data_IF_864622595161
#
_entry.id   IF_864622595161
#
_cell.length_a   1.000
_cell.length_b   1.000
_cell.length_c   1.000
_cell.angle_alpha   90.00
_cell.angle_beta   90.00
_cell.angle_gamma   90.00
#
_symmetry.space_group_name_H-M   'P 1'
#
loop_
_entity.id
_entity.type
_entity.pdbx_description
1 polymer ?
#
# COMPACT_ATOMS: atom_id res chain seq x y z
N UNK A 1 -16.03 3.80 -9.58
CA UNK A 1 -15.06 2.32 -9.85
C UNK A 1 -13.95 2.85 -9.11
N UNK A 2 -13.62 1.86 -7.93
CA UNK A 2 -12.38 2.32 -7.51
C UNK A 2 -11.30 1.00 -7.36
N UNK A 3 -9.80 1.28 -8.19
CA UNK A 3 -9.19 0.05 -8.15
C UNK A 3 -8.33 0.13 -7.42
N UNK A 4 -7.94 -1.08 -6.78
CA UNK A 4 -6.79 -1.41 -5.70
C UNK A 4 -5.88 -2.29 -5.85
N UNK A 5 -4.89 -1.85 -5.37
CA UNK A 5 -3.71 -3.86 -5.70
C UNK A 5 -4.52 -4.30 -4.38
N UNK A 6 -4.99 -4.39 -3.76
CA UNK A 6 -5.73 -5.61 -2.71
C UNK A 6 -5.34 -5.97 -1.51
N UNK A 7 -3.76 -4.57 -1.19
CA UNK A 7 -3.09 -4.24 0.06
C UNK A 7 -3.93 -4.59 0.96
N UNK A 8 -3.56 -4.72 2.45
CA UNK A 8 -4.72 -4.58 3.71
C UNK A 8 -5.52 -3.70 3.98
N UNK A 9 -5.17 -1.91 3.54
CA UNK A 9 -5.91 -1.23 3.67
C UNK A 9 -7.31 -0.89 2.95
N UNK A 10 -6.45 -1.72 1.73
CA UNK A 10 -7.51 -1.89 0.39
C UNK A 10 -8.71 -3.10 -0.04
N UNK A 11 -8.52 -4.10 1.08
CA UNK A 11 -8.85 -5.72 0.98
C UNK A 11 -10.25 -5.93 1.15
N UNK A 12 -10.94 -5.50 0.32
CA UNK A 12 -12.53 -5.96 0.49
C UNK A 12 -13.33 -7.50 1.05
N UNK A 13 -12.39 -7.86 1.73
CA UNK A 13 -12.42 -9.08 2.71
C UNK A 13 -12.34 -8.75 3.89
N UNK A 14 -11.76 -7.74 4.46
CA UNK A 14 -11.84 -7.44 5.78
C UNK A 14 -13.00 -6.11 6.11
N UNK A 15 -14.06 -6.88 6.94
CA UNK A 15 -15.03 -5.97 7.56
C UNK A 15 -14.70 -4.23 7.47
N UNK A 16 -13.79 -4.03 8.47
CA UNK A 16 -13.81 -2.91 8.15
C UNK A 16 -13.73 -1.93 7.27
N UNK A 17 -12.87 -2.35 5.98
CA UNK A 17 -12.78 -1.87 4.75
C UNK A 17 -14.02 -1.97 4.21
N UNK A 18 -15.11 -2.98 4.42
CA UNK A 18 -16.51 -2.78 3.60
C UNK A 18 -17.42 -1.89 4.79
N UNK A 19 -16.90 -1.26 5.91
CA UNK A 19 -17.66 -0.60 6.67
C UNK A 19 -17.12 0.95 6.34
N UNK A 20 -16.30 0.83 6.03
CA UNK A 20 -15.60 2.04 5.47
C UNK A 20 -16.07 2.33 4.44
N UNK A 21 -15.79 1.57 3.21
CA UNK A 21 -16.96 1.55 2.07
C UNK A 21 -18.71 2.12 2.03
N UNK A 22 -18.99 1.85 2.88
CA UNK A 22 -20.49 2.08 3.16
C UNK A 22 -20.67 3.38 3.44
N UNK A 23 -19.91 4.16 4.53
CA UNK A 23 -19.62 5.31 5.05
C UNK A 23 -19.07 6.26 3.78
N UNK A 24 -18.24 6.02 2.27
CA UNK A 24 -17.97 6.74 1.57
C UNK A 24 -19.32 6.68 0.56
N UNK A 25 -20.19 5.53 0.50
CA UNK A 25 -20.82 5.11 -0.52
C UNK A 25 -21.99 6.12 -0.19
N UNK A 26 -22.58 6.20 1.17
CA UNK A 26 -23.43 7.15 1.83
C UNK A 26 -22.81 8.58 1.73
N UNK A 27 -21.84 8.85 2.07
CA UNK A 27 -21.11 10.33 1.86
C UNK A 27 -21.54 11.33 0.68
N UNK A 28 -20.42 10.60 -0.62
CA UNK A 28 -21.07 10.70 -1.88
C UNK A 28 -22.24 10.35 -2.46
N UNK A 29 -23.67 9.89 -1.60
CA UNK A 29 -24.14 9.45 -2.59
C UNK A 29 -24.71 8.47 -3.50
N UNK A 30 -23.64 8.05 -3.53
CA UNK A 30 -23.57 7.49 -4.48
C UNK A 30 -24.59 6.21 -5.30
N UNK A 31 -25.12 6.13 -6.89
CA UNK A 31 -25.65 5.25 -6.58
C UNK A 31 -25.43 3.49 -7.07
N UNK A 32 -23.90 3.76 -7.44
CA UNK A 32 -23.41 2.54 -7.36
C UNK A 32 -21.61 2.41 -6.97
N UNK A 33 -21.33 2.04 -5.93
CA UNK A 33 -19.91 1.83 -6.32
C UNK A 33 -19.00 0.53 -6.08
N UNK A 34 -18.10 0.38 -7.29
CA UNK A 34 -16.92 -0.71 -6.91
C UNK A 34 -16.24 -0.60 -6.80
N UNK A 35 -15.51 -1.57 -5.88
CA UNK A 35 -14.16 -2.05 -5.20
C UNK A 35 -13.82 -2.60 -6.02
N UNK A 36 -12.88 -2.69 -6.70
CA UNK A 36 -12.19 -3.69 -7.70
C UNK A 36 -10.72 -3.68 -7.17
N UNK A 37 -10.16 -5.08 -6.99
CA UNK A 37 -8.90 -5.77 -6.78
C UNK A 37 -8.61 -5.89 -8.12
N UNK A 38 -7.02 -5.65 -8.85
CA UNK A 38 -6.42 -6.06 -9.34
C UNK A 38 -5.96 -7.61 -9.19
N UNK A 39 -6.10 -8.41 -10.49
CA UNK A 39 -5.40 -9.82 -10.32
C UNK A 39 -3.80 -9.90 -9.80
N UNK A 40 -3.66 -10.68 -9.01
CA UNK A 40 -2.31 -10.79 -8.85
C UNK A 40 -1.37 -10.87 -10.31
N UNK A 41 -0.19 -10.00 -10.32
CA UNK A 41 0.66 -10.10 -11.69
C UNK A 41 -0.10 -8.90 -12.58
N UNK A 42 -1.18 -8.15 -12.56
CA UNK A 42 -1.86 -7.40 -13.08
C UNK A 42 -1.81 -5.93 -12.71
N UNK A 43 -0.80 -6.27 -11.74
CA UNK A 43 -0.53 -4.80 -11.25
C UNK A 43 -0.61 -3.08 -12.05
N UNK A 44 -0.29 -3.71 -13.35
CA UNK A 44 0.13 -2.22 -13.87
C UNK A 44 -1.32 -1.64 -14.44
N UNK A 45 -2.60 -2.75 -14.48
CA UNK A 45 -3.90 -2.03 -15.02
C UNK A 45 -4.37 -1.16 -13.25
N UNK A 46 -3.90 -1.24 -12.14
CA UNK A 46 -4.07 0.06 -10.88
C UNK A 46 -3.47 1.20 -11.76
N UNK A 47 -4.31 2.41 -11.39
CA UNK A 47 -3.77 3.58 -11.59
C UNK A 47 -2.95 4.69 -10.51
N UNK A 48 -2.95 3.43 -9.43
CA UNK A 48 -1.82 4.20 -8.56
C UNK A 48 -0.47 3.85 -9.11
N UNK A 49 -0.46 2.35 -9.61
CA UNK A 49 0.90 1.88 -9.47
C UNK A 49 1.49 2.75 -10.99
N UNK A 50 0.53 3.10 -12.02
CA UNK A 50 0.97 3.12 -13.45
C UNK A 50 1.62 4.81 -12.93
N UNK A 51 1.06 5.55 -11.75
CA UNK A 51 1.57 7.22 -11.17
C UNK A 51 2.62 6.75 -10.37
N UNK A 52 2.97 5.60 -9.91
CA UNK A 52 4.26 5.55 -9.00
C UNK A 52 5.65 5.54 -9.97
N UNK A 53 6.02 5.39 -10.79
CA UNK A 53 6.98 5.71 -12.17
C UNK A 53 7.33 6.72 -12.22
N UNK A 54 6.60 8.22 -12.06
CA UNK A 54 6.45 9.36 -12.24
C UNK A 54 6.81 10.17 -10.82
N UNK A 55 6.57 9.49 -9.75
CA UNK A 55 7.27 9.61 -8.38
C UNK A 55 7.81 9.16 -7.92
N UNK A 56 8.75 8.10 -8.24
CA UNK A 56 9.85 8.02 -8.94
C UNK A 56 11.12 8.77 -9.30
N UNK A 57 10.36 9.92 -9.87
CA UNK A 57 11.38 10.72 -10.52
C UNK A 57 11.79 11.66 -9.50
N UNK A 58 10.95 11.92 -8.79
CA UNK A 58 11.25 13.33 -8.08
C UNK A 58 11.83 12.73 -6.70
N UNK A 59 12.07 11.40 -6.25
CA UNK A 59 12.65 10.78 -5.28
C UNK A 59 13.80 10.28 -5.67
N UNK A 60 14.48 10.62 -6.91
CA UNK A 60 15.58 10.58 -7.45
C UNK A 60 16.94 11.07 -6.82
N UNK A 61 17.60 10.65 -6.59
CA UNK A 61 19.23 11.29 -5.48
C UNK A 61 18.53 11.56 -4.58
N UNK A 62 17.26 11.74 -3.29
CA UNK A 62 16.83 11.74 -2.04
C UNK A 62 17.22 10.78 -1.42
N UNK A 63 18.08 11.37 0.29
CA UNK A 63 18.67 10.76 0.63
C UNK A 63 17.75 11.18 2.12
N UNK A 64 16.80 10.82 2.49
CA UNK A 64 15.73 11.35 4.06
C UNK A 64 15.93 10.80 5.05
N UNK A 65 16.23 11.41 6.15
CA UNK A 65 16.10 11.30 7.50
C UNK A 65 15.94 12.50 7.94
N UNK A 66 14.54 12.08 9.18
CA UNK A 66 14.49 13.44 10.05
C UNK A 66 15.89 13.77 10.83
N UNK A 67 15.97 15.03 11.48
CA UNK A 67 16.48 15.35 12.42
C UNK A 67 16.40 14.24 13.68
N UNK A 68 17.08 14.63 14.56
CA UNK A 68 17.15 13.98 16.05
C UNK A 68 16.49 14.94 16.86
N UNK A 69 15.86 14.29 17.53
CA UNK A 69 15.35 14.70 18.66
C UNK A 69 16.13 15.17 19.93
N UNK A 70 15.51 15.82 20.88
CA UNK A 70 16.27 15.81 22.25
C UNK A 70 16.60 14.19 23.04
N UNK A 71 17.80 13.95 23.50
CA UNK A 71 18.56 13.12 24.40
C UNK A 71 17.02 11.80 24.79
N UNK A 72 15.89 12.62 25.41
CA UNK A 72 14.76 12.13 26.62
C UNK A 72 13.81 11.33 25.35
N UNK A 73 13.37 12.41 24.10
CA UNK A 73 12.51 12.12 23.09
C UNK A 73 13.15 10.95 22.47
N UNK A 74 14.40 10.90 21.91
CA UNK A 74 15.00 9.34 21.09
C UNK A 74 15.09 8.68 22.05
N UNK A 75 15.48 8.92 23.23
CA UNK A 75 15.68 7.53 24.14
C UNK A 75 14.04 6.56 23.93
N UNK A 76 13.16 7.66 24.27
CA UNK A 76 11.63 7.01 24.01
C UNK A 76 10.88 6.48 22.55
N UNK A 77 11.69 7.09 21.78
CA UNK A 77 11.40 6.55 20.18
C UNK A 77 12.28 5.42 20.20
N UNK A 78 13.25 5.41 20.60
CA UNK A 78 14.43 4.12 19.75
C UNK A 78 13.46 2.66 21.12
N UNK A 79 13.45 2.83 21.99
CA UNK A 79 12.53 1.78 22.70
C UNK A 79 11.32 1.55 22.09
N UNK A 80 10.85 2.18 21.53
CA UNK A 80 9.83 1.54 20.31
C UNK A 80 10.21 1.03 19.23
N UNK A 81 10.47 -0.28 19.83
CA UNK A 81 10.79 -1.11 18.67
C UNK A 81 9.63 -1.66 17.34
N UNK A 82 8.67 -0.91 17.11
CA UNK A 82 7.47 -0.58 16.27
C UNK A 82 6.70 0.58 16.27
N UNK A 83 6.45 0.48 14.82
CA UNK A 83 5.36 1.77 14.92
C UNK A 83 4.29 1.54 15.61
N UNK A 84 3.87 0.62 15.77
CA UNK A 84 2.46 0.20 16.67
C UNK A 84 2.61 0.91 18.26
N UNK A 85 3.90 0.36 18.83
CA UNK A 85 4.12 0.52 19.92
C UNK A 85 4.38 2.48 20.17
N UNK A 86 4.85 3.31 19.03
CA UNK A 86 5.42 4.16 18.89
C UNK A 86 3.88 4.57 18.76
N UNK A 87 3.06 4.42 18.12
CA UNK A 87 1.57 4.91 17.93
C UNK A 87 0.77 5.02 19.74
N UNK A 88 1.37 3.86 20.15
CA UNK A 88 0.51 3.60 21.67
C UNK A 88 1.52 4.18 22.75
N UNK A 89 2.40 4.47 22.48
CA UNK A 89 2.78 5.82 23.37
C UNK A 89 3.02 7.56 23.32
N UNK A 90 2.64 7.44 21.63
CA UNK A 90 2.40 8.82 21.75
C UNK A 90 0.78 9.33 21.87
N UNK A 91 -0.36 8.13 21.46
CA UNK A 91 -1.70 8.20 22.44
C UNK A 91 -1.83 8.59 24.21
N UNK A 92 -0.39 7.62 24.51
CA UNK A 92 -0.24 8.11 26.30
C UNK A 92 0.21 9.36 26.62
N UNK A 93 1.10 9.69 25.97
CA UNK A 93 2.07 11.02 25.57
C UNK A 93 2.33 11.86 24.82
N UNK A 94 1.07 12.78 24.93
CA UNK A 94 1.05 13.78 24.22
C UNK A 94 2.46 15.15 23.39
N UNK A 95 3.04 15.54 24.53
CA UNK A 95 4.34 15.76 24.49
C UNK A 95 5.37 14.94 23.38
N UNK A 96 5.19 13.68 23.58
CA UNK A 96 6.10 13.05 22.73
C UNK A 96 5.38 12.87 20.95
N UNK A 97 4.29 13.11 21.07
CA UNK A 97 3.29 13.46 19.64
C UNK A 97 4.16 14.47 19.16
N UNK A 98 3.78 15.78 19.74
CA UNK A 98 4.14 16.74 18.79
C UNK A 98 5.37 16.88 18.42
N UNK A 99 6.26 16.48 19.46
CA UNK A 99 7.65 16.25 18.68
C UNK A 99 8.03 15.33 18.06
N UNK A 100 7.28 14.13 17.65
CA UNK A 100 7.64 13.21 16.82
C UNK A 100 6.85 14.13 15.47
N UNK A 101 5.85 14.76 15.45
CA UNK A 101 5.58 15.11 14.26
C UNK A 101 6.22 16.41 13.80
N UNK A 102 6.85 17.18 14.68
CA UNK A 102 8.07 18.21 14.12
C UNK A 102 9.17 17.79 13.96
N UNK A 103 9.70 16.61 14.35
CA UNK A 103 10.85 15.87 13.49
C UNK A 103 10.90 15.27 12.44
N UNK A 104 9.08 14.73 12.28
CA UNK A 104 9.23 14.27 10.61
C UNK A 104 8.44 15.57 9.86
N UNK A 105 8.08 16.62 10.03
CA UNK A 105 7.50 17.44 8.81
C UNK A 105 8.73 18.20 7.79
N UNK A 106 9.73 18.08 8.16
CA UNK A 106 11.14 18.83 7.45
C UNK A 106 10.92 17.65 6.04
N UNK A 107 10.98 15.87 6.18
CA UNK A 107 10.86 15.13 5.72
C UNK A 107 9.87 15.18 5.06
N UNK A 108 8.44 15.24 5.88
CA UNK A 108 7.43 15.30 4.87
C UNK A 108 7.44 16.68 3.85
N UNK A 109 8.24 17.95 4.28
CA UNK A 109 7.97 19.17 3.29
C UNK A 109 8.44 18.92 2.15
N UNK A 110 9.88 17.85 2.68
CA UNK A 110 10.65 17.65 1.45
C UNK A 110 10.25 17.00 0.56
N UNK A 111 9.76 15.61 0.24
CA UNK A 111 8.77 14.83 -0.24
C UNK A 111 7.68 15.55 -0.71
N UNK A 112 7.45 16.30 -0.32
CA UNK A 112 5.70 17.27 -1.01
C UNK A 112 6.13 18.59 -1.68
N UNK A 113 6.98 19.03 -1.64
CA UNK A 113 7.48 19.73 -2.40
C UNK A 113 8.13 19.44 -3.90
N UNK A 114 8.72 18.15 -3.73
CA UNK A 114 9.19 17.68 -4.68
C UNK A 114 8.02 17.05 -5.96
N UNK A 115 7.28 16.63 -4.92
CA UNK A 115 6.02 15.77 -5.69
C UNK A 115 5.01 17.19 -6.30
N UNK A 116 4.70 18.42 -5.85
CA UNK A 116 4.46 19.11 -6.28
C UNK A 116 4.89 19.69 -7.82
N UNK A 117 6.31 19.05 -7.52
CA UNK A 117 6.99 20.19 -9.04
C UNK A 117 6.61 18.84 -10.35
N UNK A 118 6.32 17.83 -10.03
CA UNK A 118 5.84 16.75 -11.25
C UNK A 118 4.22 17.04 -11.72
N UNK A 119 4.21 16.51 -12.71
CA UNK A 119 2.85 16.72 -13.69
C UNK A 119 2.57 15.20 -14.15
N UNK A 120 1.44 14.72 -14.13
CA UNK A 120 0.92 13.99 -15.42
C UNK A 120 0.32 14.22 -16.36
N UNK A 121 0.22 14.19 -17.86
CA UNK A 121 -0.41 14.44 -19.01
C UNK A 121 -0.61 16.23 -18.92
N UNK A 122 -0.06 16.91 -18.43
CA UNK A 122 -0.12 18.42 -18.48
C UNK A 122 -1.33 18.85 -16.92
N UNK A 123 -1.45 17.65 -16.16
CA UNK A 123 -2.43 17.68 -14.94
C UNK A 123 -0.89 18.17 -13.60
N UNK A 124 -1.11 18.94 -13.41
CA UNK A 124 -0.32 19.18 -12.09
C UNK A 124 -0.25 18.12 -10.80
N UNK A 125 0.58 17.38 -10.22
CA UNK A 125 0.69 16.97 -8.54
C UNK A 125 -0.02 17.68 -7.51
N UNK A 126 -0.96 17.18 -6.61
CA UNK A 126 -1.73 17.77 -5.77
C UNK A 126 -1.19 17.09 -4.71
N UNK A 127 -0.66 17.80 -3.16
CA UNK A 127 -0.18 16.90 -1.95
C UNK A 127 -1.29 17.12 -1.13
N UNK A 128 -2.49 16.79 -0.63
CA UNK A 128 -3.52 16.91 0.28
C UNK A 128 -3.33 16.35 1.57
N UNK A 129 -3.99 17.23 2.83
CA UNK A 129 -3.18 17.34 4.21
C UNK A 129 -4.21 15.33 4.45
N UNK A 130 -3.57 15.11 5.59
CA UNK A 130 -4.70 13.84 5.84
C UNK A 130 -5.71 14.28 6.59
N UNK A 131 -6.83 13.35 6.42
CA UNK A 131 -8.39 14.27 6.93
C UNK A 131 -8.34 14.11 8.31
N UNK A 132 -8.65 14.82 9.14
CA UNK A 132 -8.68 15.25 10.58
C UNK A 132 -9.40 14.19 11.44
N UNK A 133 -9.46 13.19 12.56
CA UNK A 133 -10.14 12.42 13.30
C UNK A 133 -11.58 12.62 13.39
N UNK A 134 -12.05 14.05 13.46
CA UNK A 134 -13.22 14.42 13.85
C UNK A 134 -14.30 14.22 12.60
N UNK A 135 -13.06 14.60 11.41
CA UNK A 135 -14.00 14.76 9.93
C UNK A 135 -14.33 12.92 9.68
N UNK A 136 -13.17 12.32 10.35
CA UNK A 136 -13.39 10.86 9.97
C UNK A 136 -14.39 9.92 10.62
N UNK A 137 -14.70 11.04 12.09
CA UNK A 137 -16.04 10.38 13.14
C UNK A 137 -17.28 10.91 12.47
N UNK A 138 -17.07 11.94 11.19
CA UNK A 138 -18.48 12.17 11.16
C UNK A 138 -18.93 11.21 9.64
N UNK A 139 -17.93 10.96 9.11
CA UNK A 139 -17.41 10.03 7.75
C UNK A 139 -18.66 8.76 8.45
N UNK A 140 -17.72 8.26 9.82
CA UNK A 140 -18.34 6.91 10.70
C UNK A 140 -20.03 7.67 11.28
N UNK A 141 -20.46 8.19 11.03
CA UNK A 141 -21.95 8.79 11.22
C UNK A 141 -22.94 7.54 10.65
N UNK A 142 -22.70 7.41 9.53
CA UNK A 142 -23.47 6.67 8.33
C UNK A 142 -23.56 5.66 9.00
N UNK A 143 -22.64 4.71 9.24
CA UNK A 143 -22.44 3.55 10.43
C UNK A 143 -23.63 3.10 11.84
N UNK A 144 -23.36 4.45 12.45
CA UNK A 144 -24.28 4.71 13.49
C UNK A 144 -25.58 5.00 13.27
N UNK A 145 -26.47 5.86 12.55
CA UNK A 145 -27.19 5.97 12.10
C UNK A 145 -27.93 4.85 11.14
N UNK A 146 -27.20 4.37 10.42
CA UNK A 146 -27.49 3.17 9.18
C UNK A 146 -28.02 1.65 10.59
N UNK A 147 -27.11 1.54 11.22
CA UNK A 147 -26.88 0.12 11.60
C UNK A 147 -26.43 0.31 13.15
N UNK A 148 -27.39 0.46 14.21
CA UNK A 148 -27.48 1.34 15.49
C UNK A 148 -26.71 0.07 16.09
N UNK A 149 -26.58 -0.88 16.52
CA UNK A 149 -26.56 -2.06 17.09
C UNK A 149 -25.26 -2.58 16.30
N UNK A 150 -24.59 -1.96 15.68
CA UNK A 150 -23.08 -1.97 15.06
C UNK A 150 -21.82 -1.59 15.95
N UNK A 151 -20.70 -2.55 16.29
CA UNK A 151 -20.02 -2.17 17.58
C UNK A 151 -18.62 -1.36 16.33
N UNK A 152 -18.73 -0.42 16.52
CA UNK A 152 -17.66 0.47 15.74
C UNK A 152 -16.03 0.07 16.26
N UNK A 153 -15.90 -0.30 17.42
CA UNK A 153 -14.49 -0.50 17.83
C UNK A 153 -14.19 -2.04 17.51
N UNK A 154 -15.37 -2.81 17.17
CA UNK A 154 -14.65 -4.09 16.60
C UNK A 154 -15.13 -4.88 15.14
N UNK A 155 -14.75 -3.87 14.11
CA UNK A 155 -15.64 -4.64 13.03
C UNK A 155 -14.65 -5.18 12.30
N UNK A 156 -14.74 -6.55 12.90
CA UNK A 156 -14.20 -7.56 12.79
C UNK A 156 -15.82 -8.64 12.05
N UNK A 157 -15.73 -9.70 11.02
CA UNK A 157 -16.65 -10.33 10.81
C UNK A 157 -17.46 -11.62 11.72
N UNK A 158 -16.58 -11.65 12.82
CA UNK A 158 -17.21 -12.30 14.09
C UNK A 158 -18.26 -11.48 15.17
N UNK A 159 -18.02 -9.98 14.62
CA UNK A 159 -18.71 -9.28 15.38
C UNK A 159 -20.57 -8.38 14.21
N UNK A 160 -19.44 -8.27 13.55
CA UNK A 160 -20.55 -7.70 12.01
C UNK A 160 -22.15 -8.80 12.12
N UNK A 161 -21.39 -10.06 12.01
CA UNK A 161 -22.64 -11.00 12.10
C UNK A 161 -23.47 -11.41 13.19
N UNK A 162 -23.63 -10.61 14.32
CA UNK A 162 -24.21 -10.32 15.05
C UNK A 162 -25.24 -9.70 14.79
N UNK A 163 -25.13 -8.73 14.14
CA UNK A 163 -25.87 -7.20 13.30
C UNK A 163 -27.04 -7.37 12.41
N UNK A 164 -28.07 -8.08 12.79
CA UNK A 164 -28.93 -8.39 11.99
C UNK A 164 -29.66 -7.44 10.90
N UNK A 165 -29.66 -5.91 11.52
CA UNK A 165 -29.54 -4.71 10.70
C UNK A 165 -28.70 -4.66 9.35
N UNK A 166 -27.23 -4.78 9.86
CA UNK A 166 -26.36 -4.76 9.39
C UNK A 166 -26.63 -6.22 7.98
N UNK A 167 -26.32 -7.43 8.37
CA UNK A 167 -26.12 -8.47 7.26
C UNK A 167 -27.56 -7.98 6.58
N UNK A 168 -28.85 -7.61 7.10
CA UNK A 168 -29.96 -7.33 5.55
C UNK A 168 -29.46 -6.82 4.79
N UNK A 169 -28.65 -5.38 5.50
CA UNK A 169 -28.31 -4.75 4.48
C UNK A 169 -27.25 -4.90 3.89
N UNK A 170 -26.60 -5.61 3.56
CA UNK A 170 -24.95 -6.57 3.13
C UNK A 170 -25.65 -7.33 2.03
N UNK A 171 -26.79 -7.88 2.39
CA UNK A 171 -27.48 -8.69 1.47
C UNK A 171 -28.18 -8.16 0.06
N UNK A 172 -29.17 -7.20 0.82
CA UNK A 172 -29.91 -6.48 -0.15
C UNK A 172 -28.99 -5.29 -1.30
N UNK A 173 -28.65 -5.03 -0.43
CA UNK A 173 -27.33 -3.67 -1.50
C UNK A 173 -26.03 -3.68 -1.92
N UNK A 174 -25.62 -4.86 -1.25
CA UNK A 174 -23.63 -5.34 -2.11
C UNK A 174 -23.72 -6.67 -2.28
N UNK A 175 -23.16 -6.91 -3.22
CA UNK A 175 -22.22 -8.36 -4.05
C UNK A 175 -21.00 -8.30 -4.29
N UNK A 176 -20.28 -9.07 -3.56
CA UNK A 176 -19.22 -9.30 -3.19
C UNK A 176 -18.90 -11.07 -3.98
N UNK A 177 -17.86 -10.13 -4.59
CA UNK A 177 -17.09 -11.51 -5.74
C UNK A 177 -15.59 -11.45 -5.57
N UNK A 178 -15.37 -11.93 -6.34
CA UNK A 178 -13.62 -12.33 -6.02
C UNK A 178 -12.78 -11.74 -6.09
N UNK A 179 -12.94 -10.73 -7.12
CA UNK A 179 -12.68 -9.49 -7.31
C UNK A 179 -12.71 -8.17 -7.43
N UNK A 180 -14.32 -8.04 -6.86
CA UNK A 180 -15.20 -6.57 -6.82
C UNK A 180 -15.87 -7.05 -5.31
N UNK A 181 -15.85 -6.05 -4.80
CA UNK A 181 -17.09 -5.71 -3.81
C UNK A 181 -17.69 -4.41 -4.52
N UNK A 182 -19.43 -4.92 -4.80
CA UNK A 182 -20.38 -3.72 -5.44
C UNK A 182 -20.91 -3.90 -4.10
N UNK A 183 -21.36 -2.16 -4.20
CA UNK A 183 -22.37 -1.55 -3.48
C UNK A 183 -23.38 -0.91 -4.45
N UNK A 184 -24.68 -0.71 -4.12
CA UNK A 184 -25.49 -0.06 -4.83
C UNK A 184 -27.15 0.54 -3.79
N UNK A 185 -27.61 1.07 -4.70
CA UNK A 185 -28.62 1.76 -4.22
C UNK A 185 -29.99 0.60 -4.58
N UNK A 186 -30.87 0.70 -3.66
CA UNK A 186 -31.82 -0.18 -3.73
C UNK A 186 -32.79 0.80 -4.43
N UNK A 187 -34.10 0.24 -5.08
CA UNK A 187 -35.36 1.20 -5.57
C UNK A 187 -36.12 1.26 -4.49
N UNK A 188 -36.05 0.73 -2.92
CA UNK A 188 -37.27 1.00 -2.18
C UNK A 188 -36.65 2.90 -1.57
N UNK A 189 -37.81 3.33 -1.85
CA UNK A 189 -37.92 4.79 -1.24
C UNK A 189 -37.83 4.70 0.70
N UNK A 190 -38.23 3.62 1.30
CA UNK A 190 -38.30 3.80 2.74
C UNK A 190 -36.81 3.58 3.17
N UNK A 191 -35.29 3.27 2.26
CA UNK A 191 -34.57 2.60 2.23
C UNK A 191 -33.26 3.29 1.37
N UNK A 192 -33.42 4.02 0.16
CA UNK A 192 -32.27 4.42 -0.62
C UNK A 192 -33.21 5.91 -1.26
N UNK A 193 -32.80 7.01 -0.99
CA UNK A 193 -32.49 8.00 -1.90
C UNK A 193 -32.87 7.15 -3.09
N UNK A 194 -33.69 8.10 -4.45
CA UNK A 194 -34.27 8.02 -5.59
C UNK A 194 -32.76 7.72 -6.70
N UNK A 195 -32.44 6.42 -7.20
CA UNK A 195 -31.53 6.81 -7.86
C UNK A 195 -31.45 8.02 -9.29
N UNK A 196 -30.52 8.60 -9.41
CA UNK A 196 -30.24 9.24 -10.76
C UNK A 196 -30.39 8.92 -11.94
N UNK A 197 -30.00 7.41 -12.30
CA UNK A 197 -29.62 6.67 -13.01
C UNK A 197 -30.71 5.36 -13.80
N UNK A 198 -31.41 5.45 -13.08
CA UNK A 198 -32.59 4.78 -13.00
C UNK A 198 -32.26 3.01 -13.10
N UNK A 199 -33.64 2.64 -12.78
CA UNK A 199 -32.94 0.54 -12.47
C UNK A 199 -32.15 -0.30 -13.22
N UNK A 200 -32.48 0.21 -14.78
CA UNK A 200 -31.51 -0.20 -15.86
C UNK A 200 -30.49 -0.31 -15.98
N UNK A 201 -30.11 1.18 -15.25
CA UNK A 201 -28.27 1.68 -15.41
C UNK A 201 -27.75 0.80 -14.06
N UNK A 202 -28.12 -0.01 -13.10
CA UNK A 202 -27.79 -0.29 -11.82
C UNK A 202 -27.90 -1.57 -11.65
N UNK A 203 -26.92 -1.99 -12.61
CA UNK A 203 -26.72 -3.41 -12.91
C UNK A 203 -25.54 -3.12 -12.11
N UNK A 204 -25.52 -4.93 -11.57
CA UNK A 204 -24.19 -5.62 -10.99
C UNK A 204 -23.29 -5.67 -12.04
N UNK A 205 -21.80 -5.41 -11.72
CA UNK A 205 -21.09 -5.43 -12.91
C UNK A 205 -20.61 -7.12 -13.15
N UNK A 206 -21.00 -7.61 -13.63
CA UNK A 206 -20.31 -9.11 -13.98
C UNK A 206 -19.02 -9.38 -13.58
N UNK A 207 -18.53 -10.71 -13.25
CA UNK A 207 -17.07 -11.13 -13.38
C UNK A 207 -16.48 -11.39 -14.79
N UNK A 208 -15.21 -11.49 -15.00
CA UNK A 208 -14.71 -11.43 -16.64
C UNK A 208 -15.15 -13.09 -17.08
N UNK A 209 -15.37 -13.22 -18.75
CA UNK A 209 -15.60 -14.57 -18.71
C UNK A 209 -14.40 -14.63 -20.36
N UNK A 210 -14.03 -15.63 -20.29
CA UNK A 210 -13.08 -15.83 -21.60
C UNK A 210 -13.76 -15.98 -22.52
N UNK A 211 -13.46 -15.76 -23.52
CA UNK A 211 -14.24 -15.94 -25.27
C UNK A 211 -13.61 -17.13 -25.73
N UNK A 212 -14.51 -17.92 -25.96
CA UNK A 212 -14.59 -19.48 -26.17
C UNK A 212 -13.97 -20.04 -27.77
N UNK A 213 -14.13 -18.67 -28.42
CA UNK A 213 -13.82 -18.68 -29.96
C UNK A 213 -12.13 -17.67 -29.94
N UNK A 214 -11.80 -16.91 -29.32
CA UNK A 214 -10.23 -16.35 -28.93
C UNK A 214 -10.14 -16.24 -26.91
N UNK A 215 -9.57 -17.51 -27.21
CA UNK A 215 -9.21 -17.93 -25.66
C UNK A 215 -7.75 -16.60 -24.47
N UNK A 216 -7.36 -15.99 -25.18
CA UNK A 216 -6.29 -14.95 -25.28
C UNK A 216 -7.41 -13.43 -24.78
N UNK A 217 -8.26 -12.67 -25.01
CA UNK A 217 -9.40 -12.25 -24.92
C UNK A 217 -10.99 -12.94 -23.92
N UNK A 218 -11.46 -11.53 -23.24
CA UNK A 218 -12.54 -11.83 -22.62
C UNK A 218 -13.73 -11.06 -23.38
N UNK A 219 -14.99 -11.58 -23.18
CA UNK A 219 -16.16 -11.05 -23.68
C UNK A 219 -16.60 -9.86 -23.53
N UNK A 220 -17.12 -9.16 -24.17
CA UNK A 220 -17.41 -7.23 -23.57
C UNK A 220 -18.26 -6.85 -22.93
N UNK A 221 -18.41 -6.28 -22.26
CA UNK A 221 -19.27 -5.96 -21.36
C UNK A 221 -20.64 -6.24 -21.75
N UNK A 222 -20.73 -5.56 -23.07
CA UNK A 222 -22.58 -5.37 -23.61
C UNK A 222 -22.86 -7.14 -23.53
N UNK A 223 -22.13 -8.25 -23.82
CA UNK A 223 -22.22 -9.44 -24.09
C UNK A 223 -22.69 -10.27 -22.44
N UNK A 224 -21.74 -9.27 -21.40
CA UNK A 224 -21.93 -10.10 -20.05
C UNK A 224 -23.21 -9.69 -19.00
N UNK A 225 -22.92 -8.29 -19.62
CA UNK A 225 -23.48 -7.14 -18.41
C UNK A 225 -24.44 -8.64 -17.72
N UNK A 226 -25.71 -8.71 -18.43
CA UNK A 226 -27.02 -9.12 -17.78
C UNK A 226 -27.10 -11.11 -17.07
N UNK A 227 -25.54 -11.05 -17.20
CA UNK A 227 -25.10 -12.85 -16.60
C UNK A 227 -24.84 -12.96 -15.69
N UNK A 228 -25.03 -13.82 -14.50
CA UNK A 228 -24.02 -14.20 -13.25
C UNK A 228 -23.00 -15.16 -13.99
N UNK A 229 -21.93 -14.10 -13.79
CA UNK A 229 -20.87 -15.17 -14.17
C UNK A 229 -19.66 -15.17 -13.22
N UNK A 230 -19.51 -16.06 -12.64
CA UNK A 230 -18.17 -16.33 -11.81
C UNK A 230 -16.75 -17.17 -11.75
N UNK A 231 -17.35 -17.86 -13.14
CA UNK A 231 -16.10 -19.53 -13.04
C UNK A 231 -14.90 -18.67 -13.51
N UNK A 232 -14.88 -17.65 -14.39
CA UNK A 232 -13.36 -17.70 -14.75
C UNK A 232 -12.61 -16.39 -13.78
N UNK A 233 -11.72 -17.35 -12.98
CA UNK A 233 -10.95 -16.66 -12.45
C UNK A 233 -9.56 -17.05 -12.57
N UNK A 234 -9.15 -15.63 -13.24
CA UNK A 234 -7.43 -15.52 -13.91
C UNK A 234 -6.47 -16.05 -13.34
N UNK A 235 -6.46 -15.58 -11.53
CA UNK A 235 -5.25 -15.43 -10.78
C UNK A 235 -5.65 -17.19 -10.02
N UNK A 236 -6.53 -17.74 -10.02
CA UNK A 236 -6.57 -19.19 -9.00
C UNK A 236 -6.53 -20.37 -10.87
N UNK A 237 -6.65 -20.15 -11.81
CA UNK A 237 -5.52 -20.91 -13.07
C UNK A 237 -3.77 -20.70 -12.94
N UNK A 238 -3.22 -19.16 -12.18
CA UNK A 238 -2.34 -19.45 -12.22
C UNK A 238 -1.45 -20.44 -11.11
N UNK A 239 -2.39 -20.32 -10.07
CA UNK A 239 -1.37 -21.49 -8.83
C UNK A 239 -1.76 -22.72 -9.56
N UNK A 240 -2.43 -23.37 -10.32
CA UNK A 240 -2.43 -24.72 -10.63
C UNK A 240 -0.97 -25.11 -11.59
N UNK A 241 0.24 -24.00 -12.02
CA UNK A 241 1.16 -24.16 -12.48
C UNK A 241 2.43 -24.08 -11.58
N UNK A 242 2.40 -23.85 -10.21
CA UNK A 242 3.30 -23.88 -9.04
C UNK A 242 3.25 -25.02 -8.65
N UNK A 243 2.59 -25.96 -8.76
CA UNK A 243 3.09 -27.35 -7.73
C UNK A 243 2.92 -28.46 -8.95
N UNK A 244 4.16 -28.41 -8.60
CA UNK A 244 5.31 -29.50 -9.32
C UNK A 244 6.89 -29.34 -9.50
N UNK A 245 7.56 -29.54 -8.39
CA UNK A 245 8.82 -29.62 -7.98
C UNK A 245 8.25 -30.37 -6.89
N UNK A 246 8.90 -31.70 -6.83
CA UNK A 246 9.00 -32.65 -5.53
C UNK A 246 10.39 -32.03 -4.83
N UNK A 247 10.33 -31.74 -3.25
CA UNK A 247 11.16 -31.72 -2.61
C UNK A 247 11.14 -32.47 -1.74
N UNK A 248 11.45 -34.28 -1.70
CA UNK A 248 11.01 -35.22 -0.18
C UNK A 248 12.31 -34.47 0.65
N UNK A 249 11.23 -34.34 1.72
CA UNK A 249 11.68 -34.47 3.22
C UNK A 249 12.07 -35.84 3.94
N UNK A 250 13.39 -35.39 3.98
CA UNK A 250 13.96 -36.48 4.87
C UNK A 250 14.32 -35.73 6.24
N UNK A 251 13.59 -36.11 7.12
CA UNK A 251 13.35 -35.48 8.86
C UNK A 251 14.62 -36.13 9.69
N UNK A 252 15.67 -34.83 9.75
CA UNK A 252 16.55 -35.06 11.20
C UNK A 252 15.83 -33.83 11.86
N UNK A 253 15.43 -34.36 13.53
CA UNK A 253 15.54 -33.29 14.64
C UNK A 253 17.13 -33.27 14.71
N UNK A 254 17.39 -32.28 15.50
CA UNK A 254 18.15 -32.08 16.27
C UNK A 254 18.10 -30.18 16.53
N UNK A 255 17.61 -29.99 17.95
CA UNK A 255 17.95 -29.12 18.88
C UNK A 255 19.54 -28.31 18.45
N UNK A 256 19.61 -26.95 18.06
CA UNK A 256 21.11 -26.16 18.09
C UNK A 256 20.38 -24.64 18.91
N UNK A 257 21.25 -24.39 20.03
CA UNK A 257 21.07 -23.39 19.88
C UNK A 257 21.16 -21.84 19.43
N UNK A 258 20.40 -20.46 19.91
CA UNK A 258 20.92 -18.96 19.61
C UNK A 258 22.26 -18.62 20.09
N UNK A 259 23.59 -18.45 18.91
CA UNK A 259 24.42 -17.57 19.87
C UNK A 259 24.69 -16.47 20.11
N UNK A 260 24.80 -15.99 21.21
CA UNK A 260 24.35 -14.70 21.76
C UNK A 260 26.36 -14.03 20.79
N UNK A 261 25.56 -12.37 20.88
CA UNK A 261 26.53 -11.50 20.98
C UNK A 261 28.37 -11.80 20.48
N UNK A 262 28.73 -11.41 19.84
CA UNK A 262 30.57 -11.15 20.06
C UNK A 262 30.78 -9.97 19.52
N UNK A 263 31.07 -9.37 20.49
CA UNK A 263 31.99 -7.79 20.30
C UNK A 263 33.73 -8.25 19.58
N UNK A 264 34.13 -7.68 18.96
CA UNK A 264 35.42 -7.19 18.58
C UNK A 264 35.46 -5.90 17.45
N UNK A 265 36.09 -4.76 17.65
CA UNK A 265 37.39 -4.49 18.06
C UNK A 265 38.11 -4.24 16.75
N UNK A 266 38.33 -3.99 15.88
CA UNK A 266 39.60 -3.78 15.44
C UNK A 266 39.85 -3.06 14.01
N UNK A 267 40.48 -1.99 14.26
CA UNK A 267 40.36 -0.34 13.34
C UNK A 267 41.33 -1.28 12.20
N UNK A 268 41.22 -1.12 10.95
CA UNK A 268 41.68 -0.69 10.11
C UNK A 268 41.36 0.33 9.57
N UNK A 269 42.53 1.17 9.04
CA UNK A 269 42.04 2.76 7.86
C UNK A 269 42.65 2.11 6.81
N UNK A 270 42.07 2.17 6.03
CA UNK A 270 42.24 1.96 4.46
C UNK A 270 42.26 3.18 4.15
N UNK A 271 43.36 4.01 3.87
CA UNK A 271 43.97 5.58 3.38
C UNK A 271 43.55 4.90 1.33
N UNK A 272 43.07 5.63 0.90
CA UNK A 272 42.76 5.65 -0.58
C UNK A 272 43.23 7.12 -1.03
N UNK A 273 44.62 7.50 -1.43
CA UNK A 273 44.80 8.89 -2.05
C UNK A 273 43.73 9.09 -3.47
N UNK A 274 43.10 10.12 -3.57
CA UNK A 274 42.09 10.12 -4.99
C UNK A 274 43.21 11.69 -5.67
N UNK A 275 43.08 11.59 -6.85
CA UNK A 275 43.81 12.55 -7.56
C UNK A 275 42.49 13.79 -7.49
N UNK A 276 43.03 15.16 -6.96
CA UNK A 276 42.01 16.11 -7.32
C UNK A 276 41.60 16.72 -8.14
N UNK A 277 40.30 16.41 -9.16
CA UNK A 277 39.71 16.51 -10.06
C UNK A 277 38.23 17.40 -9.15
N UNK A 278 38.50 18.46 -9.59
CA UNK A 278 37.56 19.71 -8.87
C UNK A 278 36.12 19.49 -9.68
N UNK A 279 35.20 18.83 -9.21
CA UNK A 279 34.35 18.74 -10.49
C UNK A 279 33.42 19.88 -10.13
N UNK A 280 33.38 20.59 -11.67
CA UNK A 280 32.39 21.42 -11.88
C UNK A 280 30.94 22.12 -11.73
N UNK A 281 30.22 22.46 -11.08
CA UNK A 281 29.54 22.58 -10.48
C UNK A 281 28.74 23.37 -11.62
N UNK A 282 28.10 22.53 -12.62
CA UNK A 282 27.20 23.54 -13.39
C UNK A 282 25.63 23.78 -12.68
N UNK A 283 25.74 24.67 -12.82
CA UNK A 283 24.02 25.59 -12.18
C UNK A 283 22.83 24.40 -13.10
N UNK A 284 21.98 24.65 -12.68
CA UNK A 284 20.62 24.94 -13.58
C UNK A 284 20.77 24.29 -14.45
N UNK A 285 20.41 22.73 -14.86
CA UNK A 285 20.53 21.64 -15.85
C UNK A 285 19.34 21.05 -15.21
N UNK A 286 18.23 20.26 -15.66
CA UNK A 286 17.28 19.42 -15.14
C UNK A 286 17.54 18.00 -14.97
N UNK A 287 17.67 17.54 -13.93
CA UNK A 287 18.27 16.08 -13.10
C UNK A 287 17.31 15.37 -14.11
N UNK A 288 18.37 15.00 -15.39
CA UNK A 288 17.80 13.42 -16.05
C UNK A 288 18.23 12.35 -15.30
N UNK A 289 17.65 11.12 -15.53
CA UNK A 289 17.42 10.13 -14.87
C UNK A 289 18.84 9.08 -15.03
N UNK A 290 19.69 9.52 -16.26
CA UNK A 290 20.66 9.06 -16.69
C UNK A 290 22.24 9.77 -15.76
N UNK A 291 21.65 11.59 -15.38
CA UNK A 291 22.73 11.95 -14.13
C UNK A 291 22.25 12.20 -12.80
N UNK A 292 21.59 11.22 -12.69
CA UNK A 292 21.31 10.67 -11.22
C UNK A 292 22.12 9.75 -10.80
N UNK A 293 22.71 8.61 -11.50
CA UNK A 293 23.59 7.52 -11.12
C UNK A 293 24.76 8.37 -10.69
N UNK A 294 25.33 9.15 -11.36
CA UNK A 294 26.73 10.30 -11.21
C UNK A 294 27.02 11.23 -9.80
N UNK A 295 25.48 11.37 -9.35
CA UNK A 295 25.81 11.96 -7.95
C UNK A 295 25.97 11.20 -6.89
N UNK A 296 27.51 11.38 -5.95
CA UNK A 296 27.58 10.40 -5.23
C UNK A 296 26.74 11.10 -3.84
N UNK A 297 26.37 12.25 -3.87
CA UNK A 297 25.68 12.71 -2.63
C UNK A 297 23.80 13.24 -3.18
N UNK A 298 23.26 13.05 -1.88
CA UNK A 298 21.95 13.43 -2.00
C UNK A 298 22.08 14.88 -2.04
N UNK A 299 20.65 15.61 -3.19
CA UNK A 299 21.10 16.94 -3.36
C UNK A 299 20.00 18.17 -2.17
N UNK A 300 19.35 17.09 -1.23
CA UNK A 300 18.59 17.68 0.12
C UNK A 300 19.57 18.10 0.84
N UNK A 301 20.32 17.02 1.48
CA UNK A 301 21.12 16.91 2.61
C UNK A 301 22.48 16.71 2.47
N UNK A 302 23.08 16.79 1.31
CA UNK A 302 24.30 16.97 0.70
C UNK A 302 25.38 15.43 1.55
N UNK A 303 24.51 14.40 2.18
CA UNK A 303 24.97 13.45 2.52
C UNK A 303 25.11 12.27 1.86
N UNK A 304 26.48 11.54 1.77
CA UNK A 304 27.09 10.45 0.52
C UNK A 304 25.87 9.54 0.91
N UNK A 305 25.60 9.04 -0.27
CA UNK A 305 24.88 7.73 -1.04
C UNK A 305 25.94 6.38 -0.61
N UNK A 306 25.17 5.81 0.35
CA UNK A 306 25.63 4.77 0.88
C UNK A 306 25.18 3.34 -0.85
N UNK A 307 26.11 3.79 -1.88
CA UNK A 307 25.75 2.55 -2.95
C UNK A 307 26.72 1.30 -2.08
N UNK A 308 25.42 0.34 -1.42
CA UNK A 308 25.99 -1.11 -1.53
C UNK A 308 25.85 -1.32 -3.16
N UNK A 309 26.81 -1.91 -3.82
CA UNK A 309 27.04 -2.01 -4.43
C UNK A 309 26.54 -4.08 -4.81
N UNK A 310 26.23 -4.46 -5.69
CA UNK A 310 24.67 -5.15 -5.41
C UNK A 310 25.96 -6.83 -5.14
N UNK A 311 27.04 -6.72 -5.26
CA UNK A 311 28.27 -7.76 -5.04
C UNK A 311 28.45 -7.73 -3.80
N UNK A 312 28.13 -7.08 -2.65
CA UNK A 312 28.48 -7.00 -1.24
C UNK A 312 27.12 -7.65 -0.55
N UNK A 313 26.08 -7.86 -1.21
CA UNK A 313 24.91 -8.56 -1.07
C UNK A 313 24.85 -9.73 -0.97
N UNK A 314 25.38 -10.38 -2.17
CA UNK A 314 25.73 -11.56 -2.73
C UNK A 314 26.77 -12.12 -1.69
N UNK A 315 28.30 -11.35 -1.44
CA UNK A 315 29.31 -12.42 -1.22
C UNK A 315 28.91 -12.98 0.42
N UNK A 316 27.70 -12.78 0.78
CA UNK A 316 27.17 -13.31 1.99
C UNK A 316 27.15 -14.69 1.70
N UNK A 317 26.88 -15.39 0.85
CA UNK A 317 26.43 -16.41 0.63
C UNK A 317 27.97 -17.79 -0.15
N UNK A 318 28.12 -16.89 -0.49
CA UNK A 318 29.80 -17.39 -1.07
C UNK A 318 30.68 -17.97 0.12
N UNK A 319 30.86 -18.16 1.10
CA UNK A 319 32.41 -17.90 2.01
C UNK A 319 31.53 -19.24 3.00
N UNK A 320 30.56 -20.68 2.12
CA UNK A 320 30.36 -21.84 2.66
C UNK A 320 30.84 -22.42 1.78
N UNK A 321 31.57 -22.17 0.73
CA UNK A 321 31.66 -23.80 -0.41
C UNK A 321 33.15 -23.04 -0.92
N UNK A 322 34.45 -23.09 0.14
CA UNK A 322 35.88 -23.53 -0.44
C UNK A 322 36.64 -23.67 0.35
N UNK A 323 36.67 -25.42 0.46
CA UNK A 323 37.77 -26.19 0.99
C UNK A 323 37.82 -26.83 -0.29
N UNK A 324 38.71 -26.66 -0.68
CA UNK A 324 39.66 -27.44 -2.04
C UNK A 324 41.01 -28.34 -1.15
N UNK A 325 40.70 -29.65 -2.05
CA UNK A 325 41.44 -30.50 -1.33
C UNK A 325 42.98 -29.66 -1.99
N UNK A 326 43.08 -30.24 -0.51
CA UNK A 326 45.27 -30.63 -1.33
C UNK A 326 45.36 -31.52 0.08
#
# INVERSE_FOLDING_TARGET
MKFTDGGTDQRHTLEAVRCASICIFYELNLDMMILARCAPGQSWTNPAERIMSILNLALQNCALERPSGDDDTEREIIRCGSMASLRTLCEKKQDIKQKWIELIEPVQSTVRNRFLRLSLKEKPMQAIDPIAIDEIDIIQRHLREHFPDLNLQKLQKVHTKKCQSYIQWIEKHSRQRHYTFQLRKCDDANCCIPSTLGRENLMWLPDPVVNTTDQDHYLQYEEVKHQETEEDRPSMKIQKKSKKTDQVVEKTTDEIERPTAIENNEHSEIVIEYEDEEPEFAENKLTTAQHARSTIVCVECNKAKSVVLKHVLTDRTESLFSTSYQ
#
